data_IF_347789352525
#
_entry.id   IF_347789352525
#
_cell.length_a   1.000
_cell.length_b   1.000
_cell.length_c   1.000
_cell.angle_alpha   90.00
_cell.angle_beta   90.00
_cell.angle_gamma   90.00
#
_symmetry.space_group_name_H-M   'P 1'
#
loop_
_entity.id
_entity.type
_entity.pdbx_description
1 polymer ?
#
# COMPACT_ATOMS: atom_id res chain seq x y z
N UNK A 1 -4.53 6.52 -3.33
CA UNK A 1 -4.74 8.03 -2.49
C UNK A 1 -6.15 7.67 -1.88
N UNK A 2 -6.78 7.77 -2.93
CA UNK A 2 -8.71 8.34 -1.84
C UNK A 2 -9.03 7.48 -0.94
N UNK A 3 -8.47 6.12 -0.57
CA UNK A 3 -8.38 5.07 0.38
C UNK A 3 -7.51 5.66 1.98
N UNK A 4 -6.65 5.90 1.25
CA UNK A 4 -5.65 6.68 1.95
C UNK A 4 -6.21 7.36 3.04
N UNK A 5 -6.50 8.27 2.02
CA UNK A 5 -6.95 9.80 2.66
C UNK A 5 -8.37 9.54 3.96
N UNK A 6 -9.27 8.52 2.95
CA UNK A 6 -10.19 8.35 3.57
C UNK A 6 -9.67 7.74 4.87
N UNK A 7 -8.54 6.71 5.44
CA UNK A 7 -8.69 5.96 6.39
C UNK A 7 -7.58 7.15 7.49
N UNK A 8 -7.35 8.10 7.00
CA UNK A 8 -6.61 9.56 7.80
C UNK A 8 -8.06 10.63 8.49
N UNK A 9 -8.74 10.51 7.61
CA UNK A 9 -10.23 11.41 8.25
C UNK A 9 -11.18 10.64 8.56
N UNK A 10 -11.49 9.57 8.38
CA UNK A 10 -12.95 8.66 8.90
C UNK A 10 -12.32 7.37 9.64
N UNK A 11 -11.10 6.97 9.68
CA UNK A 11 -10.50 5.43 9.89
C UNK A 11 -9.71 5.77 11.55
N UNK A 12 -9.39 7.08 11.62
CA UNK A 12 -8.68 7.63 12.50
C UNK A 12 -6.81 7.34 12.52
N UNK A 13 -6.97 7.46 11.43
CA UNK A 13 -5.50 7.23 11.75
C UNK A 13 -4.62 8.85 11.07
N UNK A 14 -3.37 9.19 11.95
CA UNK A 14 -2.77 10.17 12.08
C UNK A 14 -1.93 10.54 10.88
N UNK A 15 -1.42 9.70 10.26
CA UNK A 15 -0.62 10.08 9.05
C UNK A 15 -0.61 8.87 8.50
N UNK A 16 -0.74 8.10 7.35
CA UNK A 16 -0.53 7.02 5.91
C UNK A 16 1.22 7.15 5.95
N UNK A 17 1.76 5.72 5.46
CA UNK A 17 3.08 5.96 4.96
C UNK A 17 2.92 5.12 4.06
N UNK A 18 3.52 5.53 2.77
CA UNK A 18 3.71 4.55 1.61
C UNK A 18 5.13 3.74 1.37
N UNK A 19 5.05 3.22 1.78
CA UNK A 19 6.61 2.35 2.14
C UNK A 19 6.41 1.60 0.85
N UNK A 20 8.04 2.11 0.04
CA UNK A 20 8.16 1.31 -1.23
C UNK A 20 9.24 0.02 -1.08
N UNK A 21 8.19 -0.67 -1.40
CA UNK A 21 8.95 -2.17 -1.16
C UNK A 21 10.17 -2.90 -2.62
N UNK A 22 11.47 -2.78 -2.60
CA UNK A 22 12.03 -2.79 -3.43
C UNK A 22 12.44 -4.02 -4.19
N UNK A 23 12.10 -5.30 -3.53
CA UNK A 23 11.38 -6.22 -3.93
C UNK A 23 10.64 -7.25 -3.22
N UNK A 24 9.08 -6.99 -4.04
CA UNK A 24 8.15 -7.75 -3.42
C UNK A 24 8.43 -9.03 -4.13
N UNK A 25 8.89 -10.22 -2.88
CA UNK A 25 9.44 -11.47 -3.71
C UNK A 25 7.85 -12.47 -3.97
N UNK A 26 6.55 -11.67 -4.04
CA UNK A 26 5.32 -12.25 -4.66
C UNK A 26 5.22 -11.89 -5.97
N UNK A 27 6.06 -10.88 -6.59
CA UNK A 27 5.66 -10.32 -8.27
C UNK A 27 7.23 -10.44 -8.82
N UNK A 28 6.88 -10.89 -9.93
CA UNK A 28 7.72 -10.91 -11.31
C UNK A 28 8.73 -9.85 -11.52
N UNK A 29 10.09 -9.37 -11.50
CA UNK A 29 10.93 -8.59 -11.42
C UNK A 29 11.11 -7.85 -12.63
N UNK A 30 10.88 -8.54 -13.91
CA UNK A 30 10.48 -8.26 -15.29
C UNK A 30 9.64 -7.02 -15.78
N UNK A 31 8.46 -6.93 -14.69
CA UNK A 31 7.63 -5.83 -14.56
C UNK A 31 7.63 -5.05 -13.72
N UNK A 32 8.22 -4.54 -13.03
CA UNK A 32 8.80 -3.75 -12.20
C UNK A 32 9.53 -2.14 -12.70
N UNK A 33 8.70 -0.70 -12.04
CA UNK A 33 9.58 -0.01 -12.38
C UNK A 33 10.61 0.00 -11.55
N UNK A 34 11.69 0.65 -11.33
CA UNK A 34 12.70 0.95 -11.19
C UNK A 34 12.26 1.42 -9.64
N UNK A 35 12.93 1.26 -8.36
CA UNK A 35 12.66 1.42 -7.30
C UNK A 35 12.30 3.17 -7.05
N UNK A 36 13.72 3.66 -7.05
CA UNK A 36 14.02 4.85 -6.81
C UNK A 36 12.63 5.80 -7.78
N UNK A 37 12.68 5.27 -8.72
CA UNK A 37 11.42 6.01 -9.97
C UNK A 37 10.12 6.07 -9.00
N UNK A 38 9.81 4.90 -8.63
CA UNK A 38 8.39 4.74 -7.82
C UNK A 38 8.36 5.62 -6.60
N UNK A 39 9.37 5.98 -5.56
CA UNK A 39 9.44 7.01 -4.61
C UNK A 39 9.29 7.97 -5.01
N UNK A 40 10.05 8.22 -5.97
CA UNK A 40 9.32 9.75 -6.56
C UNK A 40 8.38 9.75 -7.37
N UNK A 41 7.84 9.07 -7.90
CA UNK A 41 6.32 9.05 -7.98
C UNK A 41 5.72 9.13 -7.28
N UNK A 42 5.63 8.30 -6.09
CA UNK A 42 4.63 8.61 -4.71
C UNK A 42 4.82 10.12 -3.91
N UNK A 43 6.19 10.10 -3.81
CA UNK A 43 6.18 11.58 -2.90
C UNK A 43 5.97 12.49 -3.95
N UNK A 44 5.68 12.75 -5.23
CA UNK A 44 5.30 13.96 -5.77
C UNK A 44 3.90 13.81 -5.54
N UNK A 45 3.37 12.29 -5.74
CA UNK A 45 1.69 12.25 -5.54
C UNK A 45 1.31 12.76 -4.27
N UNK A 46 1.83 13.05 -3.74
CA UNK A 46 1.23 12.68 -2.04
C UNK A 46 2.09 14.18 -1.37
N UNK A 47 2.60 15.14 -1.75
CA UNK A 47 3.43 16.39 -1.60
C UNK A 47 1.94 17.14 -0.94
N UNK A 48 0.81 17.74 -1.83
CA UNK A 48 -0.38 18.11 -1.31
C UNK A 48 -0.84 17.95 0.13
N UNK A 49 -0.66 16.87 0.39
CA UNK A 49 -1.19 16.53 1.93
C UNK A 49 -0.55 15.68 3.55
N UNK A 50 -0.61 16.71 4.17
CA UNK A 50 0.55 16.43 5.30
C UNK A 50 0.73 15.49 5.80
N UNK A 51 -0.76 14.40 5.95
CA UNK A 51 -0.81 13.34 6.75
C UNK A 51 -0.82 12.16 5.49
N UNK A 52 0.30 12.37 4.86
CA UNK A 52 0.61 11.59 3.96
C UNK A 52 2.49 11.43 3.80
N UNK A 53 3.13 10.33 4.10
CA UNK A 53 4.66 10.43 3.59
C UNK A 53 5.05 8.81 2.52
N UNK A 54 5.89 9.46 1.90
CA UNK A 54 6.99 8.54 0.99
C UNK A 54 8.03 8.05 2.26
N UNK A 55 8.11 6.52 2.19
CA UNK A 55 9.44 6.17 2.60
C UNK A 55 9.81 4.88 1.73
N UNK A 56 11.12 5.10 1.62
CA UNK A 56 12.09 4.32 1.17
C UNK A 56 12.58 3.50 2.27
N UNK A 57 12.45 2.87 3.67
CA UNK A 57 12.89 2.34 4.51
C UNK A 57 13.06 0.75 4.10
N UNK A 58 12.69 0.24 3.43
CA UNK A 58 12.89 -1.04 3.05
C UNK A 58 14.10 -0.84 2.18
N UNK A 59 14.45 -0.05 1.52
CA UNK A 59 15.79 0.25 0.95
C UNK A 59 16.93 -0.30 1.84
N UNK A 60 17.19 -0.25 2.86
CA UNK A 60 18.06 -0.36 3.70
C UNK A 60 18.09 -1.40 4.59
N UNK A 61 16.87 -2.11 4.31
CA UNK A 61 16.83 -3.75 5.51
C UNK A 61 16.72 -4.71 4.06
N UNK A 62 17.79 -6.27 4.63
CA UNK A 62 17.94 -7.06 3.72
C UNK A 62 16.67 -7.48 3.18
N UNK A 63 17.46 -7.84 1.42
CA UNK A 63 16.10 -8.60 1.11
C UNK A 63 15.68 -9.98 0.72
N UNK A 64 14.82 -10.60 0.44
CA UNK A 64 13.59 -9.86 0.29
C UNK A 64 13.17 -9.35 1.13
N UNK A 65 12.39 -8.29 1.53
CA UNK A 65 11.60 -7.77 2.30
C UNK A 65 10.31 -8.47 2.82
N UNK A 66 10.31 -8.53 3.96
CA UNK A 66 8.68 -9.36 4.68
C UNK A 66 7.67 -8.02 5.45
N UNK A 67 6.76 -8.17 4.97
CA UNK A 67 5.89 -6.68 5.68
C UNK A 67 6.17 -7.32 7.73
N UNK A 68 6.27 -8.29 7.99
CA UNK A 68 6.46 -8.30 9.30
C UNK A 68 7.77 -8.15 10.03
N UNK A 69 8.63 -8.02 9.20
CA UNK A 69 10.51 -7.64 9.47
C UNK A 69 10.32 -6.47 8.87
N UNK A 70 9.61 -5.35 8.11
CA UNK A 70 9.62 -4.08 7.94
C UNK A 70 8.84 -3.78 9.54
N UNK A 71 7.80 -4.12 9.82
CA UNK A 71 6.96 -3.83 10.77
C UNK A 71 7.89 -3.40 12.42
N UNK A 72 8.68 -4.74 12.39
CA UNK A 72 9.40 -5.10 13.67
C UNK A 72 10.58 -3.63 13.48
N UNK A 73 11.16 -3.48 12.28
CA UNK A 73 12.27 -2.87 12.04
C UNK A 73 11.57 -0.93 12.39
N UNK A 74 10.71 -0.77 11.63
CA UNK A 74 9.91 0.59 11.71
C UNK A 74 9.44 0.29 13.59
N UNK A 75 8.77 -0.17 14.41
CA UNK A 75 9.14 -0.32 15.72
C UNK A 75 10.02 0.35 16.84
N UNK A 76 11.35 -0.21 15.83
CA UNK A 76 12.37 -0.04 16.69
C UNK A 76 13.18 0.81 16.17
N UNK A 77 12.62 1.37 15.25
CA UNK A 77 13.50 3.17 14.76
C UNK A 77 12.32 4.23 15.23
N UNK A 78 10.97 3.21 15.61
CA UNK A 78 10.05 5.03 16.06
C UNK A 78 9.23 4.50 16.86
N UNK A 79 10.25 4.16 18.23
CA UNK A 79 9.13 3.52 19.36
C UNK A 79 7.91 4.36 19.71
N UNK A 80 7.92 5.74 19.56
CA UNK A 80 7.03 6.94 20.00
C UNK A 80 6.21 6.62 19.02
N UNK A 81 5.59 5.69 18.21
CA UNK A 81 4.59 5.34 17.18
C UNK A 81 3.70 3.84 17.12
N UNK A 82 2.50 4.38 16.81
CA UNK A 82 1.87 2.77 16.65
C UNK A 82 1.82 2.61 15.37
N UNK A 83 2.27 1.72 14.75
CA UNK A 83 2.04 1.09 13.33
C UNK A 83 0.89 0.34 13.00
N UNK A 84 0.15 0.79 12.22
CA UNK A 84 -1.56 0.01 11.79
C UNK A 84 -0.82 -0.74 10.11
N UNK A 85 -1.23 -1.90 9.99
CA UNK A 85 -1.14 -2.48 8.66
C UNK A 85 -2.05 -1.89 7.86
N UNK A 86 -2.06 -1.56 6.36
CA UNK A 86 -3.24 -1.71 5.83
C UNK A 86 -3.03 -2.92 4.54
N UNK A 87 -4.21 -3.34 4.70
CA UNK A 87 -4.11 -4.48 3.63
C UNK A 87 -6.26 -4.46 2.72
N UNK A 88 -5.53 -4.99 1.63
CA UNK A 88 -7.23 -5.16 0.45
C UNK A 88 -7.46 -6.05 1.70
N UNK A 89 -8.62 -6.65 0.86
CA UNK A 89 -9.87 -8.01 1.32
C UNK A 89 -8.65 -9.32 0.27
N UNK A 90 -8.36 -8.88 -0.46
CA UNK A 90 -7.73 -9.71 -1.26
C UNK A 90 -6.29 -10.53 -0.79
N UNK A 91 -5.53 -9.67 -0.41
CA UNK A 91 -4.80 -9.94 0.25
C UNK A 91 -5.16 -10.54 1.60
N UNK A 92 -5.96 -10.50 2.38
CA UNK A 92 -6.36 -10.89 3.87
C UNK A 92 -6.90 -12.05 3.94
N UNK A 93 -7.66 -12.35 2.32
CA UNK A 93 -7.95 -13.60 2.56
C UNK A 93 -6.89 -14.92 2.12
N UNK A 94 -5.61 -14.83 1.52
CA UNK A 94 -4.27 -15.20 1.55
C UNK A 94 -3.00 -14.99 3.00
N UNK A 95 -3.78 -14.41 3.49
CA UNK A 95 -2.21 -14.13 5.25
C UNK A 95 -1.84 -14.85 5.23
N UNK A 96 -2.64 -16.42 5.57
CA UNK A 96 -2.15 -17.18 6.19
C UNK A 96 -0.77 -17.91 5.06
N UNK A 97 -0.27 -17.11 3.96
CA UNK A 97 0.77 -17.87 2.86
C UNK A 97 1.91 -16.48 3.58
N UNK A 98 1.66 -16.20 4.56
CA UNK A 98 2.91 -14.72 4.44
C UNK A 98 3.60 -15.02 5.22
N UNK A 99 4.80 -14.76 5.88
CA UNK A 99 6.18 -15.40 6.25
C UNK A 99 5.65 -14.84 7.89
N UNK A 100 5.31 -15.84 8.88
CA UNK A 100 5.13 -15.54 9.93
C UNK A 100 3.75 -15.01 10.59
N UNK A 101 2.61 -15.14 9.78
CA UNK A 101 1.71 -14.56 9.86
C UNK A 101 0.76 -14.71 10.54
N UNK A 102 1.15 -15.53 11.59
CA UNK A 102 0.36 -15.61 13.11
C UNK A 102 0.94 -14.48 14.02
N UNK A 103 2.16 -14.12 13.95
CA UNK A 103 2.65 -12.85 14.91
C UNK A 103 2.58 -11.86 14.04
N UNK A 104 1.88 -11.47 12.85
CA UNK A 104 1.62 -10.72 12.09
C UNK A 104 0.09 -10.13 12.92
N UNK A 105 -0.70 -11.29 12.72
CA UNK A 105 -2.31 -10.95 13.09
C UNK A 105 -2.04 -10.87 14.86
N UNK A 106 -1.12 -11.25 15.27
CA UNK A 106 -1.21 -11.06 17.00
C UNK A 106 -0.90 -9.52 17.68
N UNK A 107 0.52 -9.44 16.33
CA UNK A 107 1.19 -8.40 17.23
C UNK A 107 1.10 -7.12 16.42
N UNK A 108 0.09 -6.64 15.37
CA UNK A 108 -0.03 -5.58 14.82
C UNK A 108 -1.68 -5.27 14.63
N UNK A 109 -1.82 -4.01 14.85
CA UNK A 109 -3.33 -4.10 14.37
C UNK A 109 -3.18 -3.65 12.64
N UNK A 110 -4.14 -4.51 11.95
CA UNK A 110 -4.77 -4.69 10.58
C UNK A 110 -5.89 -4.14 10.20
N UNK A 111 -5.78 -2.98 9.89
CA UNK A 111 -6.79 -2.50 8.53
C UNK A 111 -7.35 -3.46 7.41
N UNK A 112 -8.53 -3.92 7.30
CA UNK A 112 -8.62 -4.65 5.96
C UNK A 112 -10.12 -3.96 5.40
N UNK A 113 -9.37 -3.13 4.04
CA UNK A 113 -10.49 -2.77 3.25
C UNK A 113 -10.96 -3.79 1.88
N UNK A 114 -11.84 -2.94 1.71
CA UNK A 114 -13.05 -3.78 0.83
C UNK A 114 -12.49 -4.09 -0.82
N UNK A 115 -12.18 -5.18 -1.46
CA UNK A 115 -11.77 -5.25 -2.57
C UNK A 115 -13.25 -6.31 -3.20
N UNK A 116 -13.43 -5.93 -4.56
CA UNK A 116 -14.51 -6.42 -5.03
C UNK A 116 -14.22 -8.29 -5.37
N UNK A 117 -15.01 -8.71 -5.53
CA UNK A 117 -15.31 -10.32 -5.31
C UNK A 117 -14.57 -10.99 -4.26
N UNK A 118 -14.24 -10.24 -3.09
CA UNK A 118 -13.23 -11.04 -1.65
C UNK A 118 -14.24 -10.30 -0.35
N UNK A 119 -14.89 -11.24 0.11
CA UNK A 119 -15.98 -11.02 1.42
C UNK A 119 -14.46 -11.09 2.77
N UNK A 120 -14.79 -9.86 3.16
CA UNK A 120 -14.04 -9.94 4.47
C UNK A 120 -14.30 -10.42 5.74
N UNK A 121 -13.92 -11.77 6.40
CA UNK A 121 -14.20 -12.47 7.65
C UNK A 121 -12.72 -12.36 8.50
N UNK A 122 -13.15 -11.78 9.73
CA UNK A 122 -12.58 -11.47 10.68
C UNK A 122 -13.01 -12.16 11.70
N UNK A 123 -11.87 -12.98 12.33
CA UNK A 123 -12.78 -13.64 13.93
C UNK A 123 -12.62 -13.00 14.81
N UNK A 124 -13.62 -12.93 15.54
CA UNK A 124 -14.33 -12.27 16.79
C UNK A 124 -13.41 -12.20 17.69
N UNK A 125 -12.24 -12.78 17.74
CA UNK A 125 -11.59 -13.21 19.21
C UNK A 125 -10.26 -12.65 18.95
N UNK A 126 -9.69 -11.87 17.41
CA UNK A 126 -9.07 -11.01 17.33
C UNK A 126 -9.02 -9.46 17.20
N UNK A 127 -9.39 -8.90 18.43
CA UNK A 127 -9.29 -7.61 18.14
C UNK A 127 -8.90 -6.49 17.42
N UNK A 128 -7.92 -7.13 17.22
CA UNK A 128 -6.69 -6.18 16.64
C UNK A 128 -7.07 -6.02 15.01
N UNK A 129 -8.02 -6.64 14.30
CA UNK A 129 -7.73 -7.22 13.06
C UNK A 129 -9.52 -6.05 12.80
N UNK A 130 -9.70 -4.65 12.25
CA UNK A 130 -10.91 -4.13 12.34
C UNK A 130 -11.04 -4.43 10.34
N UNK A 131 -12.05 -4.55 9.89
CA UNK A 131 -12.70 -4.49 8.43
C UNK A 131 -12.98 -3.04 8.40
N UNK A 132 -12.93 -2.07 7.12
CA UNK A 132 -13.10 -0.67 7.55
C UNK A 132 -14.22 -0.73 5.86
N UNK A 133 -15.04 0.29 6.23
CA UNK A 133 -16.11 0.46 5.71
C UNK A 133 -15.57 1.85 4.46
N UNK A 134 -14.61 1.55 3.65
CA UNK A 134 -14.06 2.46 2.98
C UNK A 134 -15.16 2.10 1.72
N UNK A 135 -15.52 3.30 0.70
CA UNK A 135 -15.65 3.14 -0.64
C UNK A 135 -15.03 2.53 -1.33
N UNK A 136 -15.54 1.62 -2.10
CA UNK A 136 -15.34 0.35 -2.92
C UNK A 136 -14.32 1.35 -4.09
N UNK A 137 -13.04 0.98 -4.21
CA UNK A 137 -12.49 1.87 -4.91
C UNK A 137 -12.10 0.86 -6.52
N UNK A 138 -12.50 0.40 -7.64
CA UNK A 138 -12.22 -0.10 -8.48
C UNK A 138 -10.98 0.14 -9.94
N UNK A 139 -10.53 1.56 -10.07
CA UNK A 139 -9.57 1.91 -9.83
C UNK A 139 -8.27 1.16 -9.49
N UNK A 140 -7.53 0.50 -10.80
CA UNK A 140 -6.05 0.03 -10.34
C UNK A 140 -5.26 0.07 -11.19
N UNK A 141 -3.95 -0.02 -10.40
CA UNK A 141 -2.81 0.32 -11.44
C UNK A 141 -2.61 -0.81 -13.04
N UNK A 142 -3.21 -1.91 -12.60
CA UNK A 142 -3.47 -2.98 -13.89
C UNK A 142 -4.26 -2.18 -14.93
N UNK A 143 -5.96 -1.51 -14.50
CA UNK A 143 -6.44 -0.60 -15.59
C UNK A 143 -5.82 0.40 -16.28
N UNK A 144 -5.32 1.23 -15.22
CA UNK A 144 -4.45 1.92 -15.67
C UNK A 144 -3.32 2.21 -16.86
N UNK A 145 -2.02 1.49 -16.67
CA UNK A 145 -1.51 0.81 -17.85
C UNK A 145 -1.98 0.17 -18.66
N UNK A 146 -2.92 -1.03 -18.40
CA UNK A 146 -3.60 -1.61 -20.30
C UNK A 146 -4.26 -0.59 -20.89
N UNK A 147 -4.88 0.62 -20.38
CA UNK A 147 -5.27 1.90 -20.92
C UNK A 147 -4.58 2.77 -21.68
N UNK A 148 -3.00 3.49 -20.95
CA UNK A 148 -2.30 3.79 -21.57
C UNK A 148 -1.53 3.04 -22.70
N UNK A 149 -1.70 1.22 -22.86
CA UNK A 149 -0.94 0.56 -23.85
C UNK A 149 -1.81 0.66 -24.68
N UNK A 150 -3.29 1.05 -24.42
CA UNK A 150 -4.31 1.02 -25.59
C UNK A 150 -4.40 2.26 -26.01
N UNK A 151 -3.75 3.50 -25.99
CA UNK A 151 -3.37 5.07 -26.51
C UNK A 151 -4.49 5.66 -25.38
N UNK A 152 -5.11 5.17 -24.41
CA UNK A 152 -6.28 6.12 -23.99
C UNK A 152 -5.89 7.13 -23.04
N UNK A 153 -6.78 8.11 -23.11
CA UNK A 153 -6.33 9.32 -21.90
C UNK A 153 -6.35 9.38 -20.58
N UNK A 154 -6.12 8.81 -19.73
CA UNK A 154 -6.45 8.55 -18.11
C UNK A 154 -6.06 9.31 -16.88
N UNK A 155 -5.43 10.50 -17.61
CA UNK A 155 -5.39 11.94 -16.94
C UNK A 155 -5.85 11.64 -15.74
N UNK A 156 -7.48 11.67 -15.55
CA UNK A 156 -8.17 12.01 -14.12
C UNK A 156 -8.02 10.65 -13.27
N UNK A 157 -7.00 9.39 -13.88
CA UNK A 157 -7.33 8.85 -12.84
C UNK A 157 -5.88 8.87 -12.03
N UNK A 158 -5.17 9.58 -12.85
CA UNK A 158 -3.52 9.80 -12.41
C UNK A 158 -3.85 10.98 -11.17
N UNK A 159 -2.28 10.81 -10.54
CA UNK A 159 -2.61 12.51 -9.70
C UNK A 159 -1.91 13.52 -10.55
N UNK A 160 -1.99 14.78 -10.54
CA UNK A 160 -1.98 15.82 -11.34
C UNK A 160 -0.38 15.79 -11.41
N UNK A 161 0.41 15.66 -10.62
CA UNK A 161 2.01 15.49 -10.23
C UNK A 161 3.06 14.65 -11.11
N UNK A 162 2.13 13.83 -11.29
CA UNK A 162 2.93 12.61 -12.29
C UNK A 162 2.01 12.42 -13.26
N UNK A 163 1.09 13.39 -14.12
CA UNK A 163 0.02 12.85 -15.52
C UNK A 163 1.03 13.53 -16.71
N UNK A 164 2.39 14.08 -16.72
CA UNK A 164 2.67 14.59 -17.46
C UNK A 164 4.53 13.85 -17.40
N UNK A 165 4.77 12.75 -16.36
CA UNK A 165 6.02 12.12 -16.11
C UNK A 165 5.95 11.39 -17.35
N UNK A 166 7.60 11.20 -17.74
CA UNK A 166 7.78 10.65 -19.35
C UNK A 166 7.65 9.29 -18.95
N UNK A 167 7.39 8.28 -18.15
CA UNK A 167 7.20 7.39 -17.69
C UNK A 167 5.78 6.61 -17.82
N UNK A 168 4.90 7.44 -18.44
CA UNK A 168 3.35 7.42 -18.44
C UNK A 168 3.23 7.83 -20.01
N UNK A 169 4.45 9.08 -20.57
CA UNK A 169 4.25 9.44 -22.17
C UNK A 169 4.86 8.18 -23.59
N UNK A 170 5.44 7.05 -22.73
CA UNK A 170 6.25 6.08 -23.22
C UNK A 170 5.45 4.98 -23.56
N UNK A 171 3.86 4.53 -23.32
CA UNK A 171 3.29 3.26 -22.78
C UNK A 171 2.55 3.32 -23.92
#
# INVERSE_FOLDING_TARGET
LALANWLCEFAGLDEVWFVITPHNPLKDRSNLMDDRLRYELVEASIAGYPKFKASDFEFSLPQPTYTIDTLRALEKTYPDRQFHFIMGADNWAFIKRWKESDQLISNYPILVYPRKGYEIQIPSDIPSIRKVDAPLMEISSTFIRESLKAGKDVRFFLPEAIRNHKCFSNI
#
